data_IF_249782260768
#
_entry.id   IF_249782260768
#
_cell.length_a   1.000
_cell.length_b   1.000
_cell.length_c   1.000
_cell.angle_alpha   90.00
_cell.angle_beta   90.00
_cell.angle_gamma   90.00
#
_symmetry.space_group_name_H-M   'P 1'
#
loop_
_entity.id
_entity.type
_entity.pdbx_description
1 polymer ?
#
# COMPACT_ATOMS: atom_id res chain seq x y z
N UNK A 1 33.26 -18.86 11.71
CA UNK A 1 33.14 -17.47 12.41
C UNK A 1 31.98 -16.68 12.51
N UNK A 2 30.92 -17.15 12.72
CA UNK A 2 29.06 -16.73 13.35
C UNK A 2 29.02 -16.35 14.75
N UNK A 3 29.81 -16.82 15.33
CA UNK A 3 29.77 -16.59 17.02
C UNK A 3 30.50 -15.20 17.28
N UNK A 4 31.87 -14.77 16.41
CA UNK A 4 32.08 -13.00 16.47
C UNK A 4 31.25 -12.48 16.62
N UNK A 5 30.63 -12.08 14.83
CA UNK A 5 29.69 -11.81 14.07
C UNK A 5 28.18 -11.55 15.36
N UNK A 6 27.87 -12.32 15.92
CA UNK A 6 26.53 -12.30 16.22
C UNK A 6 27.08 -11.70 18.11
N UNK A 7 28.27 -12.03 18.14
CA UNK A 7 28.68 -10.70 19.25
C UNK A 7 28.68 -9.93 19.59
N UNK A 8 28.95 -9.16 18.09
CA UNK A 8 29.16 -7.84 17.77
C UNK A 8 27.77 -7.17 17.10
N UNK A 9 27.27 -8.03 16.80
CA UNK A 9 25.95 -7.29 16.70
C UNK A 9 24.92 -6.94 17.71
N UNK A 10 25.21 -7.98 18.72
CA UNK A 10 24.60 -8.09 20.28
C UNK A 10 25.26 -6.32 20.87
N UNK A 11 26.74 -6.51 21.13
CA UNK A 11 26.82 -5.00 21.44
C UNK A 11 26.76 -3.63 20.77
N UNK A 12 25.79 -3.94 19.60
CA UNK A 12 25.72 -2.92 18.66
C UNK A 12 24.11 -2.57 19.12
N UNK A 13 23.26 -3.42 19.53
CA UNK A 13 22.01 -3.47 19.74
C UNK A 13 21.40 -3.08 21.01
N UNK A 14 22.63 -3.34 22.30
CA UNK A 14 22.70 -2.99 23.84
C UNK A 14 22.04 -1.50 23.76
N UNK A 15 22.74 -0.26 22.88
CA UNK A 15 21.61 0.61 23.20
C UNK A 15 20.31 1.11 22.97
N UNK A 16 19.79 0.10 21.83
CA UNK A 16 18.35 0.36 21.60
C UNK A 16 17.46 -0.49 22.12
N UNK A 17 17.98 -1.28 22.61
CA UNK A 17 16.97 -2.36 23.86
C UNK A 17 16.80 -1.13 24.96
N UNK A 18 17.91 -0.56 25.21
CA UNK A 18 17.66 0.76 26.52
C UNK A 18 16.52 1.98 25.93
N UNK A 19 16.85 2.17 24.67
CA UNK A 19 15.48 3.12 24.39
C UNK A 19 13.77 2.24 23.79
N UNK A 20 14.04 1.10 23.99
CA UNK A 20 13.07 0.09 23.69
C UNK A 20 12.54 0.37 24.88
N UNK A 21 13.22 -0.22 25.90
CA UNK A 21 12.38 0.08 27.58
C UNK A 21 12.34 1.31 28.01
N UNK A 22 13.04 2.60 27.80
CA UNK A 22 12.30 4.31 27.97
C UNK A 22 11.14 4.09 27.29
N UNK A 23 10.69 3.82 25.89
CA UNK A 23 9.28 3.98 25.36
C UNK A 23 8.16 3.21 25.59
N UNK A 24 8.79 2.01 26.23
CA UNK A 24 7.72 1.26 26.90
C UNK A 24 7.43 1.60 28.32
N UNK A 25 7.99 2.24 28.91
CA UNK A 25 7.75 2.65 29.94
C UNK A 25 6.54 3.75 30.22
N UNK A 26 6.99 4.75 28.84
CA UNK A 26 5.97 5.94 28.40
C UNK A 26 4.65 5.45 28.19
N UNK A 27 5.06 4.25 27.11
CA UNK A 27 3.31 3.55 26.79
C UNK A 27 2.84 3.06 28.19
N UNK A 28 3.69 2.64 28.73
CA UNK A 28 2.90 1.71 30.09
C UNK A 28 2.12 2.82 30.69
N UNK A 29 2.81 4.16 31.66
CA UNK A 29 2.59 5.37 32.13
C UNK A 29 1.27 5.99 31.52
N UNK A 30 1.34 5.79 30.03
CA UNK A 30 0.21 6.21 28.97
C UNK A 30 -1.23 5.74 29.56
N UNK A 31 -0.90 4.40 29.48
CA UNK A 31 -1.83 3.26 29.93
C UNK A 31 -2.55 3.43 31.40
N UNK A 32 -1.90 3.88 32.31
CA UNK A 32 -2.02 4.40 33.09
C UNK A 32 -2.84 5.23 33.64
N UNK A 33 -2.50 6.25 32.82
CA UNK A 33 -3.49 7.84 32.74
C UNK A 33 -5.13 7.56 32.45
N UNK A 34 -5.28 6.47 32.11
CA UNK A 34 -6.60 6.06 31.40
C UNK A 34 -6.71 6.69 29.93
N UNK A 35 -5.58 7.31 29.19
CA UNK A 35 -5.92 7.09 27.88
C UNK A 35 -6.11 6.25 27.12
N UNK A 36 -7.25 5.94 26.17
CA UNK A 36 -7.72 4.57 25.17
C UNK A 36 -6.10 5.16 24.09
N UNK A 37 -5.82 4.13 24.31
CA UNK A 37 -4.61 4.25 23.36
C UNK A 37 -5.00 3.26 21.94
N UNK A 38 -5.26 3.93 21.16
CA UNK A 38 -5.69 3.10 19.57
C UNK A 38 -4.93 2.19 19.30
N UNK A 39 -5.32 0.95 19.14
CA UNK A 39 -4.75 -0.17 18.53
C UNK A 39 -3.85 0.44 17.24
N UNK A 40 -4.50 1.34 16.48
CA UNK A 40 -3.71 2.18 15.28
C UNK A 40 -2.34 2.56 15.74
N UNK A 41 -2.01 2.83 16.89
CA UNK A 41 -0.86 3.91 17.33
C UNK A 41 0.52 2.88 17.48
N UNK A 42 0.10 1.46 17.76
CA UNK A 42 0.75 0.87 18.08
C UNK A 42 1.16 -0.34 16.56
N UNK A 43 0.52 -0.30 15.64
CA UNK A 43 0.52 -1.01 14.81
C UNK A 43 1.79 0.11 13.75
N UNK A 44 1.16 1.34 13.92
CA UNK A 44 1.61 2.28 13.08
C UNK A 44 3.18 3.00 13.68
N UNK A 45 3.62 2.98 15.20
CA UNK A 45 5.03 2.80 15.56
C UNK A 45 5.90 1.56 15.06
N UNK A 46 5.00 0.25 15.48
CA UNK A 46 5.94 -0.59 15.19
C UNK A 46 6.64 -0.77 13.50
N UNK A 47 5.38 -0.30 12.66
CA UNK A 47 5.75 -0.65 11.37
C UNK A 47 7.01 0.39 10.57
N UNK A 48 6.30 1.73 10.90
CA UNK A 48 7.19 3.25 11.04
C UNK A 48 8.75 3.07 11.32
N UNK A 49 8.98 2.41 12.96
CA UNK A 49 10.07 2.50 13.54
C UNK A 49 11.03 1.57 13.44
N UNK A 50 10.44 -0.25 12.91
CA UNK A 50 10.90 -0.69 11.79
C UNK A 50 11.26 -1.19 10.59
N UNK A 51 10.65 0.04 9.81
CA UNK A 51 10.60 0.53 8.35
C UNK A 51 12.12 1.56 8.14
N UNK A 52 12.17 2.19 9.47
CA UNK A 52 13.11 3.35 9.57
C UNK A 52 14.63 2.97 10.10
N UNK A 53 14.45 1.61 11.07
CA UNK A 53 15.59 1.06 11.29
C UNK A 53 16.13 0.29 10.30
N UNK A 54 15.30 -0.69 9.24
CA UNK A 54 15.71 -1.20 7.75
C UNK A 54 16.21 -0.55 6.87
N UNK A 55 15.19 0.43 7.01
CA UNK A 55 15.80 1.74 6.14
C UNK A 55 17.71 2.22 6.27
N UNK A 56 17.98 2.75 7.92
CA UNK A 56 18.78 2.91 8.68
C UNK A 56 19.62 1.68 8.58
N UNK A 57 19.49 0.83 8.05
CA UNK A 57 20.59 -0.58 8.21
C UNK A 57 21.00 -0.91 6.74
N UNK A 58 20.30 -0.12 5.65
CA UNK A 58 20.51 -0.12 4.42
C UNK A 58 21.40 1.33 4.10
N UNK A 59 21.59 1.95 4.99
CA UNK A 59 22.19 3.13 4.50
C UNK A 59 23.82 3.31 4.83
N UNK A 60 24.19 3.30 3.81
CA UNK A 60 25.92 3.34 3.81
C UNK A 60 26.68 4.16 4.84
N UNK A 61 25.89 5.34 4.88
CA UNK A 61 26.37 6.35 5.75
C UNK A 61 25.96 6.11 7.32
N UNK A 62 25.07 5.26 7.75
CA UNK A 62 24.69 4.76 9.14
C UNK A 62 25.58 4.27 9.84
N UNK A 63 25.64 4.63 10.99
CA UNK A 63 26.58 3.66 11.65
C UNK A 63 26.06 2.21 12.27
N UNK A 64 24.69 2.16 11.21
CA UNK A 64 24.17 0.14 11.85
C UNK A 64 23.91 -0.29 10.29
N UNK A 65 25.12 0.38 9.95
CA UNK A 65 24.81 -0.21 7.84
C UNK A 65 25.22 -1.59 7.85
N UNK A 66 24.01 -2.81 7.93
CA UNK A 66 24.10 -3.80 7.52
C UNK A 66 23.40 -4.34 6.32
N UNK A 67 24.45 -4.61 5.40
CA UNK A 67 23.96 -4.75 3.97
C UNK A 67 23.69 -6.39 3.65
N UNK A 68 24.49 -7.24 4.44
CA UNK A 68 24.27 -9.20 4.42
C UNK A 68 22.45 -9.26 4.77
N UNK A 69 22.39 -8.32 6.21
CA UNK A 69 21.26 -8.40 6.51
C UNK A 69 20.15 -7.94 5.57
N UNK A 70 20.26 -7.51 4.72
CA UNK A 70 18.90 -6.04 4.35
C UNK A 70 18.99 -7.19 3.21
N UNK A 71 20.20 -7.56 2.82
CA UNK A 71 20.05 -8.30 0.95
C UNK A 71 19.22 -9.30 1.58
N UNK A 72 19.57 -10.64 2.46
CA UNK A 72 18.91 -11.58 2.66
C UNK A 72 17.19 -11.62 3.05
N UNK A 73 16.72 -10.31 4.14
CA UNK A 73 15.36 -10.43 4.05
C UNK A 73 14.85 -10.11 2.71
N UNK A 74 15.63 -9.41 1.65
CA UNK A 74 14.72 -8.67 0.26
C UNK A 74 14.43 -10.46 -0.38
N UNK A 75 15.50 -10.75 -0.27
CA UNK A 75 16.10 -12.16 -1.11
C UNK A 75 14.38 -12.86 -0.49
N UNK A 76 14.81 -13.29 0.74
CA UNK A 76 13.64 -13.86 1.11
C UNK A 76 11.92 -13.49 1.02
N UNK A 77 11.92 -12.39 0.93
CA UNK A 77 10.80 -11.31 0.77
C UNK A 77 10.43 -11.72 -0.74
N UNK A 78 10.91 -11.69 -1.79
CA UNK A 78 11.21 -11.90 -3.06
C UNK A 78 10.96 -13.41 -3.57
N UNK A 79 11.65 -14.25 -2.67
CA UNK A 79 11.47 -15.95 -2.91
C UNK A 79 10.05 -16.31 -2.15
N UNK A 80 9.80 -15.78 -0.87
CA UNK A 80 8.06 -15.68 -0.30
C UNK A 80 7.20 -15.48 -1.59
N UNK A 81 7.34 -14.28 -2.26
CA UNK A 81 6.27 -13.59 -3.33
C UNK A 81 5.85 -14.63 -4.38
N UNK A 82 7.34 -14.76 -5.02
CA UNK A 82 7.37 -15.93 -5.91
C UNK A 82 6.42 -17.32 -6.08
N UNK A 83 6.32 -17.89 -4.51
CA UNK A 83 5.77 -19.12 -4.05
C UNK A 83 4.67 -18.88 -4.24
N UNK A 84 4.06 -17.67 -3.44
CA UNK A 84 2.29 -17.41 -3.50
C UNK A 84 1.92 -17.14 -4.78
N UNK A 85 2.69 -16.77 -5.71
CA UNK A 85 2.56 -15.88 -7.18
C UNK A 85 2.32 -17.82 -8.34
N UNK A 86 3.38 -18.73 -7.91
CA UNK A 86 2.72 -19.79 -8.65
C UNK A 86 1.82 -20.96 -7.73
N UNK A 87 1.80 -20.61 -6.50
CA UNK A 87 0.44 -21.17 -6.00
C UNK A 87 -0.82 -20.81 -6.33
N UNK A 88 -1.48 -19.30 -6.74
CA UNK A 88 -2.46 -18.99 -7.05
C UNK A 88 -2.45 -19.41 -8.99
N UNK A 89 -1.22 -19.36 -9.96
CA UNK A 89 -1.53 -19.64 -11.10
C UNK A 89 -2.15 -21.34 -11.27
N UNK A 90 -1.43 -21.68 -10.14
CA UNK A 90 -2.51 -23.35 -10.68
C UNK A 90 -3.58 -23.81 -10.24
N UNK A 91 -4.30 -23.17 -9.67
CA UNK A 91 -6.07 -23.48 -8.90
C UNK A 91 -6.88 -22.67 -9.49
N UNK A 92 -7.09 -21.95 -10.32
CA UNK A 92 -7.62 -20.77 -10.93
C UNK A 92 -7.99 -21.59 -12.77
N UNK A 93 -9.41 -21.24 -12.61
CA UNK A 93 -9.78 -21.40 -14.05
C UNK A 93 -10.94 -23.01 -14.27
N UNK A 94 -12.15 -23.14 -13.77
CA UNK A 94 -13.05 -23.70 -15.20
C UNK A 94 -14.59 -23.12 -14.39
N UNK A 95 -15.14 -22.35 -15.07
CA UNK A 95 -16.60 -22.44 -15.30
C UNK A 95 -17.07 -21.17 -15.64
N UNK A 96 -18.16 -21.56 -16.59
CA UNK A 96 -19.29 -21.21 -17.68
C UNK A 96 -20.75 -20.87 -17.01
N UNK A 97 -20.88 -19.53 -18.10
CA UNK A 97 -22.21 -18.32 -17.94
C UNK A 97 -23.03 -18.31 -17.07
N UNK A 98 -22.44 -17.16 -16.38
CA UNK A 98 -23.12 -16.50 -15.82
C UNK A 98 -23.18 -14.73 -16.02
N UNK A 99 -23.99 -14.56 -15.67
CA UNK A 99 -24.40 -12.67 -15.21
C UNK A 99 -22.93 -11.77 -15.06
N UNK A 100 -22.80 -10.69 -15.49
CA UNK A 100 -21.20 -9.98 -15.68
C UNK A 100 -21.06 -9.66 -14.00
N UNK A 101 -22.30 -8.89 -13.17
CA UNK A 101 -22.01 -8.72 -11.94
C UNK A 101 -21.81 -9.99 -11.22
N UNK A 102 -22.45 -11.37 -11.38
CA UNK A 102 -23.02 -12.49 -10.64
C UNK A 102 -21.40 -13.25 -10.87
N UNK A 103 -20.83 -12.96 -11.97
CA UNK A 103 -19.65 -13.65 -12.55
C UNK A 103 -18.59 -12.90 -11.68
N UNK A 104 -18.66 -11.57 -11.62
CA UNK A 104 -17.35 -10.70 -10.86
C UNK A 104 -17.57 -11.37 -9.48
N UNK A 105 -18.45 -10.96 -8.63
CA UNK A 105 -19.01 -11.45 -7.34
C UNK A 105 -18.55 -12.72 -6.82
N UNK A 106 -18.40 -13.46 -7.93
CA UNK A 106 -18.00 -14.75 -7.67
C UNK A 106 -16.45 -15.39 -7.41
N UNK A 107 -16.20 -14.70 -8.70
CA UNK A 107 -14.47 -14.23 -9.19
C UNK A 107 -13.67 -13.37 -7.67
N UNK A 108 -14.61 -12.87 -6.95
CA UNK A 108 -14.13 -12.08 -6.00
C UNK A 108 -14.06 -12.93 -4.68
N UNK A 109 -15.24 -13.71 -4.87
CA UNK A 109 -15.03 -14.61 -3.58
C UNK A 109 -14.73 -15.72 -3.33
N UNK A 110 -14.24 -16.35 -4.77
CA UNK A 110 -12.95 -17.35 -4.50
C UNK A 110 -11.87 -16.91 -4.79
N UNK A 111 -11.53 -15.63 -5.01
CA UNK A 111 -10.24 -15.36 -4.55
C UNK A 111 -9.84 -14.66 -2.67
N UNK A 112 -10.94 -13.76 -2.43
CA UNK A 112 -10.52 -13.88 -0.94
C UNK A 112 -11.01 -15.67 -0.26
N UNK A 113 -11.68 -16.74 -0.58
CA UNK A 113 -11.72 -18.07 -0.10
C UNK A 113 -10.44 -18.46 -0.22
N UNK A 114 -9.60 -18.24 -1.00
CA UNK A 114 -8.38 -18.86 -1.80
C UNK A 114 -7.58 -18.36 -0.96
N UNK A 115 -7.38 -16.85 -1.07
CA UNK A 115 -6.34 -15.92 -0.47
C UNK A 115 -6.28 -15.96 1.36
N UNK A 116 -7.69 -16.36 2.13
CA UNK A 116 -7.93 -16.85 3.49
C UNK A 116 -7.19 -18.17 3.72
N UNK A 117 -7.36 -18.92 2.71
CA UNK A 117 -6.88 -20.35 2.93
C UNK A 117 -4.93 -20.34 3.08
N UNK A 118 -5.06 -19.70 1.86
CA UNK A 118 -3.17 -19.25 2.24
C UNK A 118 -3.00 -18.56 3.29
N UNK A 119 -3.51 -17.79 3.55
CA UNK A 119 -3.43 -16.80 4.82
C UNK A 119 -2.85 -18.11 6.25
N UNK A 120 -3.97 -18.42 6.30
CA UNK A 120 -3.71 -19.69 7.05
C UNK A 120 -2.62 -20.82 6.96
N UNK A 121 -1.84 -21.16 6.07
CA UNK A 121 -1.41 -22.01 5.58
C UNK A 121 0.10 -21.24 5.50
N UNK A 122 0.15 -20.13 5.12
CA UNK A 122 1.38 -19.46 5.41
C UNK A 122 1.74 -19.21 6.88
N UNK A 123 0.83 -18.84 7.59
CA UNK A 123 1.13 -18.24 8.95
C UNK A 123 1.25 -19.11 9.84
N UNK A 124 0.93 -20.73 9.52
CA UNK A 124 1.01 -21.58 10.08
C UNK A 124 2.31 -22.16 9.94
N UNK A 125 2.58 -22.37 8.41
CA UNK A 125 4.19 -22.31 8.17
C UNK A 125 5.14 -21.18 8.95
N UNK A 126 5.14 -19.81 8.73
CA UNK A 126 5.95 -18.90 9.40
C UNK A 126 5.70 -19.10 11.19
N UNK A 127 4.57 -19.62 11.47
CA UNK A 127 4.94 -19.93 12.88
C UNK A 127 5.79 -20.98 13.62
N UNK A 128 5.91 -22.33 12.19
CA UNK A 128 6.46 -23.47 12.65
C UNK A 128 8.09 -23.09 12.65
N UNK A 129 8.75 -22.16 11.51
CA UNK A 129 9.84 -21.63 11.09
C UNK A 129 10.03 -20.68 12.12
N UNK A 130 9.76 -19.55 12.61
CA UNK A 130 9.93 -18.43 13.18
C UNK A 130 9.93 -18.79 14.78
N UNK A 131 9.25 -19.98 15.27
CA UNK A 131 8.46 -20.37 16.28
C UNK A 131 8.02 -19.56 17.38
N UNK A 132 7.32 -18.49 16.57
CA UNK A 132 7.26 -17.28 17.01
C UNK A 132 5.40 -16.58 16.28
N UNK A 133 4.52 -15.82 16.92
CA UNK A 133 3.55 -15.38 16.37
C UNK A 133 4.11 -14.15 15.88
N UNK A 134 5.00 -13.30 15.90
CA UNK A 134 5.38 -12.28 15.46
C UNK A 134 6.04 -11.59 14.20
N UNK A 135 5.87 -12.86 13.10
CA UNK A 135 6.17 -12.45 11.99
C UNK A 135 4.86 -13.23 11.61
N UNK A 136 3.36 -12.86 10.96
CA UNK A 136 2.66 -12.83 10.33
C UNK A 136 2.16 -12.10 8.91
N UNK A 137 1.57 -12.78 7.97
CA UNK A 137 0.92 -12.78 7.07
C UNK A 137 -0.36 -11.52 7.06
N UNK A 138 -0.50 -10.72 7.00
CA UNK A 138 -2.10 -10.04 7.30
C UNK A 138 -2.84 -9.62 5.47
N UNK A 139 -3.92 -10.10 5.32
CA UNK A 139 -4.39 -10.02 4.06
C UNK A 139 -5.28 -8.67 4.27
N UNK A 140 -5.30 -7.53 3.55
CA UNK A 140 -5.70 -6.84 3.36
C UNK A 140 -7.17 -6.21 2.95
N UNK A 141 -7.56 -6.86 1.96
CA UNK A 141 -7.90 -6.77 0.59
C UNK A 141 -7.73 -7.00 -0.67
N UNK A 142 -8.78 -7.57 -1.30
CA UNK A 142 -8.39 -7.72 -3.41
C UNK A 142 -8.94 -6.57 -3.93
N UNK A 143 -8.15 -6.23 -4.75
CA UNK A 143 -8.63 -5.12 -5.52
C UNK A 143 -9.08 -6.02 -7.02
N UNK A 144 -10.64 -5.10 -7.53
CA UNK A 144 -11.00 -5.80 -8.72
C UNK A 144 -12.48 -4.79 -8.69
N UNK A 145 -12.40 -4.41 -10.16
CA UNK A 145 -11.59 -4.23 -11.04
C UNK A 145 -10.60 -3.29 -10.62
N UNK A 146 -9.62 -2.92 -11.70
CA UNK A 146 -8.31 -1.98 -11.24
C UNK A 146 -8.04 -2.07 -12.33
N UNK A 147 -7.23 -1.24 -12.45
CA UNK A 147 -6.47 0.06 -13.36
C UNK A 147 -5.10 0.20 -13.17
N UNK A 148 -3.94 -0.36 -13.89
CA UNK A 148 -2.85 -0.02 -14.14
C UNK A 148 -2.10 1.08 -15.20
N UNK A 149 -2.12 2.04 -14.41
CA UNK A 149 -1.46 3.46 -15.41
C UNK A 149 0.05 3.11 -14.92
N UNK A 150 1.13 2.68 -14.12
CA UNK A 150 2.05 2.69 -14.44
C UNK A 150 2.86 1.95 -13.34
N UNK A 151 3.83 1.72 -12.91
CA UNK A 151 5.30 1.73 -11.79
C UNK A 151 4.60 2.27 -10.44
N UNK A 152 4.02 1.57 -9.97
CA UNK A 152 3.22 1.93 -8.16
C UNK A 152 1.93 3.14 -8.74
N UNK A 153 1.63 3.04 -10.00
CA UNK A 153 0.28 3.88 -10.33
C UNK A 153 -0.54 3.00 -10.60
N UNK A 154 -1.83 2.65 -9.81
CA UNK A 154 -2.65 1.66 -10.63
C UNK A 154 -3.96 2.23 -8.83
N UNK A 155 -5.35 2.27 -9.53
CA UNK A 155 -5.81 2.77 -8.64
C UNK A 155 -7.59 0.92 -9.14
N UNK A 156 -8.57 0.65 -8.17
CA UNK A 156 -9.51 -0.07 -8.71
C UNK A 156 -10.59 -0.26 -7.20
N UNK A 157 -11.15 -1.12 -6.95
CA UNK A 157 -12.20 -1.04 -6.24
C UNK A 157 -11.42 -2.24 -5.01
N UNK A 158 -11.63 -1.77 -3.98
CA UNK A 158 -11.32 -2.70 -2.74
C UNK A 158 -11.90 -3.37 -2.35
N UNK A 159 -12.03 -4.84 -1.96
CA UNK A 159 -12.77 -5.57 -1.43
C UNK A 159 -12.01 -5.96 -0.55
N UNK A 160 -12.48 -5.40 1.07
CA UNK A 160 -12.01 -6.18 2.23
C UNK A 160 -12.27 -7.12 2.52
N UNK A 161 -13.62 -7.66 3.34
CA UNK A 161 -14.65 -8.53 4.05
C UNK A 161 -16.10 -8.75 3.11
N UNK A 162 -16.32 -7.60 2.53
CA UNK A 162 -17.59 -7.99 2.39
C UNK A 162 -17.10 -7.05 0.60
N UNK A 163 -18.05 -8.09 -0.48
CA UNK A 163 -17.89 -7.67 -1.73
C UNK A 163 -18.59 -6.50 -1.97
N UNK A 164 -18.47 -5.20 -2.37
CA UNK A 164 -19.11 -4.04 -2.95
C UNK A 164 -18.26 -3.14 -4.22
N UNK A 165 -18.95 -3.68 -5.27
CA UNK A 165 -18.63 -2.51 -6.39
C UNK A 165 -19.29 -1.19 -6.61
N UNK A 166 -19.88 -0.68 -5.47
CA UNK A 166 -20.04 0.08 -5.66
C UNK A 166 -19.97 1.07 -4.77
N UNK A 167 -18.46 0.92 -4.14
CA UNK A 167 -18.13 1.65 -3.18
C UNK A 167 -17.88 3.19 -3.03
N UNK A 168 -18.02 4.01 -2.27
CA UNK A 168 -17.76 5.60 -2.70
C UNK A 168 -15.99 5.77 -2.29
N UNK A 169 -15.59 5.06 -2.08
CA UNK A 169 -13.84 5.19 -1.44
C UNK A 169 -13.41 4.40 -2.42
N UNK A 170 -12.79 4.75 -3.93
CA UNK A 170 -11.67 3.79 -4.55
C UNK A 170 -10.40 3.91 -4.08
N UNK A 171 -9.71 2.67 -3.88
CA UNK A 171 -8.64 2.48 -3.63
C UNK A 171 -7.18 3.11 -4.88
N UNK A 172 -6.47 4.04 -4.32
CA UNK A 172 -5.62 4.37 -5.18
C UNK A 172 -4.17 4.32 -4.51
N UNK A 173 -2.90 4.12 -5.69
CA UNK A 173 -1.88 4.07 -5.04
C UNK A 173 -0.87 5.36 -5.68
N UNK A 174 -0.27 6.04 -5.76
CA UNK A 174 0.78 6.34 -6.85
C UNK A 174 0.51 7.48 -7.38
N UNK A 175 -0.62 7.80 -7.43
CA UNK A 175 -1.81 8.36 -8.72
C UNK A 175 -1.91 9.82 -7.86
N UNK A 176 -1.70 11.01 -8.84
CA UNK A 176 -1.38 12.23 -7.94
C UNK A 176 -2.54 12.97 -7.19
N UNK A 177 -3.56 12.30 -7.58
CA UNK A 177 -4.78 13.11 -6.81
C UNK A 177 -4.50 13.18 -5.29
N UNK A 178 -3.77 12.19 -4.77
CA UNK A 178 -3.65 12.53 -3.14
C UNK A 178 -2.71 13.84 -2.31
N UNK A 179 -1.90 14.00 -3.61
CA UNK A 179 -0.91 15.25 -3.49
C UNK A 179 -2.05 16.68 -3.28
N UNK A 180 -1.54 17.43 -2.12
CA UNK A 180 -2.07 18.56 -1.84
C UNK A 180 -1.52 19.87 -2.89
N UNK A 181 -1.40 19.33 -4.00
CA UNK A 181 -0.88 20.47 -4.59
C UNK A 181 -1.20 20.16 -5.84
N UNK A 182 -2.38 20.10 -6.35
CA UNK A 182 -3.30 20.01 -7.42
C UNK A 182 -4.39 20.59 -7.56
N UNK A 183 -5.05 21.22 -8.34
CA UNK A 183 -6.19 22.38 -8.81
C UNK A 183 -7.27 21.14 -8.16
N UNK A 184 -8.47 21.90 -8.33
CA UNK A 184 -9.87 21.49 -8.02
C UNK A 184 -10.37 20.70 -9.35
N UNK A 185 -9.67 21.58 -10.24
CA UNK A 185 -10.26 20.43 -11.68
C UNK A 185 -9.70 19.32 -11.80
N UNK A 186 -7.83 19.63 -11.59
CA UNK A 186 -7.33 18.02 -12.06
C UNK A 186 -8.45 17.19 -10.91
N UNK A 187 -8.54 17.24 -10.11
CA UNK A 187 -9.63 16.15 -8.79
C UNK A 187 -10.85 15.92 -9.92
N UNK A 188 -11.46 16.75 -9.70
CA UNK A 188 -12.54 16.44 -10.70
C UNK A 188 -12.62 15.80 -11.95
N UNK A 189 -11.46 15.83 -12.58
CA UNK A 189 -11.92 15.55 -13.78
C UNK A 189 -11.35 14.14 -13.66
N UNK A 190 -10.07 13.87 -12.76
CA UNK A 190 -9.95 12.40 -12.06
C UNK A 190 -10.44 11.75 -11.98
N UNK A 191 -11.64 12.41 -10.48
CA UNK A 191 -12.47 11.29 -9.77
C UNK A 191 -13.36 11.07 -10.96
N UNK A 192 -14.18 11.42 -11.62
CA UNK A 192 -15.10 11.38 -13.06
C UNK A 192 -14.88 9.85 -13.87
N UNK A 193 -13.39 10.34 -14.31
CA UNK A 193 -13.05 9.30 -15.26
C UNK A 193 -12.50 7.89 -14.46
N UNK A 194 -11.80 7.91 -13.09
CA UNK A 194 -11.86 6.81 -12.32
C UNK A 194 -13.44 6.21 -11.78
N UNK A 195 -14.42 6.74 -11.53
CA UNK A 195 -15.44 6.29 -10.63
C UNK A 195 -16.31 5.51 -12.65
N UNK A 196 -16.19 6.21 -13.44
CA UNK A 196 -16.63 5.68 -14.59
C UNK A 196 -15.96 4.20 -15.26
N UNK A 197 -14.51 4.58 -15.04
CA UNK A 197 -14.02 3.24 -15.38
C UNK A 197 -13.91 1.86 -14.82
N UNK A 198 -14.76 2.15 -13.37
CA UNK A 198 -14.82 1.20 -12.33
C UNK A 198 -16.31 0.91 -12.24
N UNK A 199 -17.10 1.63 -12.89
CA UNK A 199 -18.55 1.27 -12.62
C UNK A 199 -18.35 -0.74 -13.72
N UNK A 200 -19.43 -1.08 -12.66
CA UNK A 200 -19.70 -2.34 -13.08
C UNK A 200 -20.44 -2.64 -14.26
N UNK A 201 -21.12 -1.56 -14.98
CA UNK A 201 -22.30 -1.26 -16.23
C UNK A 201 -20.99 -0.39 -17.07
N UNK A 202 -19.90 -0.41 -16.77
CA UNK A 202 -18.65 0.45 -17.93
C UNK A 202 -18.64 -0.69 -19.08
N UNK A 203 -18.95 -0.07 -20.41
CA UNK A 203 -19.15 -0.92 -21.51
C UNK A 203 -17.90 0.08 -22.33
N UNK A 204 -17.44 1.38 -22.18
CA UNK A 204 -16.44 1.90 -22.29
C UNK A 204 -15.03 1.41 -22.28
N UNK A 205 -14.34 1.85 -22.99
CA UNK A 205 -12.64 1.89 -23.09
C UNK A 205 -12.45 3.18 -21.97
N UNK A 206 -11.17 3.18 -21.46
CA UNK A 206 -10.63 4.03 -20.55
C UNK A 206 -10.02 5.46 -21.61
N UNK A 207 -10.18 5.21 -22.55
CA UNK A 207 -9.57 6.73 -23.08
C UNK A 207 -11.01 7.37 -24.12
N UNK A 208 -11.84 6.48 -24.52
CA UNK A 208 -13.40 7.15 -24.73
C UNK A 208 -13.54 8.52 -23.34
N UNK A 209 -14.07 7.18 -21.59
CA UNK A 209 -14.04 8.11 -20.57
C UNK A 209 -13.53 9.60 -20.51
N UNK A 210 -12.01 9.46 -20.93
CA UNK A 210 -10.94 10.43 -20.70
C UNK A 210 -11.53 11.58 -21.63
N UNK A 211 -11.37 10.87 -23.04
CA UNK A 211 -12.05 11.90 -24.16
C UNK A 211 -13.71 12.78 -23.80
N UNK A 212 -14.56 11.66 -23.53
CA UNK A 212 -15.91 12.25 -22.68
C UNK A 212 -15.67 13.05 -21.70
N UNK A 213 -14.97 13.00 -20.88
CA UNK A 213 -14.62 13.39 -19.70
C UNK A 213 -14.43 15.25 -19.76
N UNK A 214 -13.13 14.76 -20.87
CA UNK A 214 -12.28 16.46 -21.02
C UNK A 214 -13.50 16.98 -22.00
N UNK A 215 -13.88 16.79 -22.91
CA UNK A 215 -15.27 17.46 -23.81
C UNK A 215 -16.20 17.97 -23.09
N UNK A 216 -16.83 17.44 -22.01
CA UNK A 216 -17.49 18.07 -20.82
C UNK A 216 -17.06 18.97 -20.36
N UNK A 217 -15.92 18.63 -19.70
CA UNK A 217 -15.30 19.98 -18.77
C UNK A 217 -15.49 20.90 -19.33
N UNK A 218 -14.79 21.52 -21.40
CA UNK A 218 -14.91 21.98 -21.96
C UNK A 218 -15.81 22.80 -22.07
N UNK A 219 -16.94 22.36 -22.19
CA UNK A 219 -17.99 23.11 -21.94
C UNK A 219 -18.77 23.59 -20.87
N UNK A 220 -18.44 23.06 -19.65
CA UNK A 220 -18.53 23.61 -18.40
C UNK A 220 -18.52 25.41 -18.38
N UNK A 221 -18.77 25.97 -17.09
CA UNK A 221 -17.87 26.84 -17.24
C UNK A 221 -18.02 27.07 -15.48
N UNK A 222 -16.35 26.86 -15.29
CA UNK A 222 -15.45 27.01 -14.44
C UNK A 222 -15.11 28.46 -13.44
N UNK A 223 -14.91 28.39 -11.74
CA UNK A 223 -14.55 29.66 -11.72
C UNK A 223 -12.71 28.95 -11.45
N UNK A 224 -12.27 30.50 -11.26
CA UNK A 224 -10.85 30.90 -11.23
C UNK A 224 -10.34 30.09 -10.67
N UNK A 225 -11.14 30.15 -9.01
CA UNK A 225 -10.33 29.23 -7.96
C UNK A 225 -9.82 27.96 -8.22
N UNK A 226 -10.93 26.91 -8.97
CA UNK A 226 -10.98 25.74 -9.35
C UNK A 226 -9.35 25.16 -9.94
N UNK A 227 -8.81 26.73 -10.69
CA UNK A 227 -7.68 26.29 -11.39
C UNK A 227 -6.23 26.55 -10.32
N UNK A 228 -6.78 27.32 -9.14
CA UNK A 228 -5.19 27.64 -8.33
C UNK A 228 -4.79 26.03 -7.81
N UNK A 229 -3.41 26.55 -8.31
CA UNK A 229 -2.27 25.43 -7.60
C UNK A 229 -1.39 25.50 -6.86
N UNK A 230 -1.49 24.93 -5.64
CA UNK A 230 -0.22 25.07 -4.43
C UNK A 230 1.02 24.34 -4.19
N UNK A 231 1.84 25.32 -4.96
CA UNK A 231 3.63 24.62 -4.26
C UNK A 231 3.64 25.16 -3.49
N UNK A 232 4.77 23.67 -2.72
CA UNK A 232 5.56 24.19 -1.22
C UNK A 232 7.14 25.23 -2.18
N UNK A 233 7.36 26.44 -1.87
CA UNK A 233 8.84 26.38 -1.96
C UNK A 233 9.85 26.25 -1.34
N UNK A 234 11.07 25.74 -1.89
CA UNK A 234 11.97 24.95 -1.53
C UNK A 234 13.43 26.26 -1.94
N UNK A 235 13.78 26.55 -1.18
CA UNK A 235 15.18 27.66 -1.37
C UNK A 235 15.94 27.11 -1.93
N UNK A 236 16.56 25.66 -2.26
CA UNK A 236 17.74 25.00 -2.98
C UNK A 236 17.55 24.41 -4.46
N UNK A 237 16.69 24.82 -4.32
CA UNK A 237 16.10 23.86 -5.90
C UNK A 237 16.33 24.87 -7.10
N UNK A 238 17.38 24.00 -7.83
CA UNK A 238 17.76 25.42 -9.54
C UNK A 238 16.46 25.27 -10.08
N UNK A 239 15.12 26.79 -10.20
CA UNK A 239 14.44 26.24 -11.21
C UNK A 239 15.00 26.65 -12.41
N UNK A 240 14.56 25.61 -13.25
CA UNK A 240 14.40 26.01 -14.94
C UNK A 240 13.17 26.22 -15.00
N UNK A 241 12.68 27.71 -14.98
CA UNK A 241 11.24 28.32 -15.33
C UNK A 241 11.28 28.02 -16.88
N UNK A 242 10.75 27.51 -17.78
CA UNK A 242 10.24 27.63 -19.03
C UNK A 242 8.98 28.25 -18.75
N UNK A 243 8.82 30.21 -18.61
CA UNK A 243 7.62 30.46 -18.86
C UNK A 243 6.95 30.33 -20.26
N UNK A 244 5.79 29.98 -20.42
CA UNK A 244 5.12 29.83 -21.41
C UNK A 244 4.30 30.74 -21.67
N UNK A 245 4.90 31.88 -22.37
CA UNK A 245 4.00 32.89 -22.60
C UNK A 245 2.69 32.60 -23.97
#
# INVERSE_FOLDING_TARGET
DSANKRLELKARLVPLEKKKQHLGNIISSAKESGKMIPERLNLEYSSVYMNTFYGEARNSLSPIFLRELACETTTAGKYNLNLVAEFVSKKVFSRKELSKEAYWTEMVKITMDVMKKLHDQVNANLRIKSRTSYLNMAYEEVLFPVCLTGKKKYFGVGHEDVINFKSKNLFMKGIDTVKKDKSQLLKFIKEKIMREAMDINNTHLIHIIVEDTLRETGNKKWDFNEFIVMGTWRPKKKISATIAL
#
